data_IF_837659529394
#
_entry.id   IF_837659529394
#
_cell.length_a   1.000
_cell.length_b   1.000
_cell.length_c   1.000
_cell.angle_alpha   90.00
_cell.angle_beta   90.00
_cell.angle_gamma   90.00
#
_symmetry.space_group_name_H-M   'P 1'
#
loop_
_entity.id
_entity.type
_entity.pdbx_description
1 polymer ?
#
# COMPACT_ATOMS: atom_id res chain seq x y z
N UNK A 1 -22.65 -24.82 -86.47
CA UNK A 1 -21.50 -25.50 -85.22
C UNK A 1 -20.34 -24.63 -85.29
N UNK A 2 -19.92 -23.38 -86.03
CA UNK A 2 -18.91 -22.74 -85.24
C UNK A 2 -19.76 -21.17 -84.73
N UNK A 3 -20.90 -21.03 -84.87
CA UNK A 3 -21.60 -19.71 -84.02
C UNK A 3 -21.70 -20.32 -82.90
N UNK A 4 -22.64 -21.78 -82.50
CA UNK A 4 -22.57 -22.26 -81.27
C UNK A 4 -21.14 -22.52 -80.63
N UNK A 5 -20.09 -22.75 -80.72
CA UNK A 5 -18.94 -22.93 -80.31
C UNK A 5 -18.15 -21.14 -80.16
N UNK A 6 -18.89 -20.38 -80.77
CA UNK A 6 -18.39 -19.03 -80.89
C UNK A 6 -19.18 -18.28 -79.67
N UNK A 7 -20.45 -18.76 -79.19
CA UNK A 7 -21.54 -17.78 -78.16
C UNK A 7 -20.62 -18.95 -76.80
N UNK A 8 -20.08 -20.06 -77.28
CA UNK A 8 -20.14 -20.49 -75.74
C UNK A 8 -18.83 -20.31 -74.85
N UNK A 9 -17.52 -20.17 -75.84
CA UNK A 9 -16.82 -19.52 -75.12
C UNK A 9 -16.71 -17.64 -75.26
N UNK A 10 -17.78 -17.15 -75.34
CA UNK A 10 -17.85 -15.47 -75.07
C UNK A 10 -18.86 -15.51 -73.57
N UNK A 11 -19.49 -16.81 -73.39
CA UNK A 11 -20.36 -17.05 -72.23
C UNK A 11 -18.96 -17.33 -70.84
N UNK A 12 -18.30 -18.84 -71.52
CA UNK A 12 -16.96 -18.58 -70.15
C UNK A 12 -16.33 -17.44 -70.27
N UNK A 13 -15.82 -16.94 -71.14
CA UNK A 13 -15.04 -15.77 -70.53
C UNK A 13 -16.10 -14.57 -69.63
N UNK A 14 -16.96 -14.27 -70.59
CA UNK A 14 -17.64 -14.10 -69.46
C UNK A 14 -17.71 -14.05 -67.89
N UNK A 15 -18.54 -15.28 -67.22
CA UNK A 15 -18.52 -15.51 -66.66
C UNK A 15 -16.92 -15.99 -65.48
N UNK A 16 -15.79 -16.11 -66.54
CA UNK A 16 -14.43 -16.14 -65.51
C UNK A 16 -13.88 -14.45 -65.29
N UNK A 17 -14.26 -13.82 -65.81
CA UNK A 17 -14.44 -12.06 -65.18
C UNK A 17 -14.97 -11.93 -64.44
N UNK A 18 -16.13 -12.29 -64.58
CA UNK A 18 -17.28 -11.90 -63.38
C UNK A 18 -16.80 -13.29 -61.76
N UNK A 19 -16.03 -14.11 -61.82
CA UNK A 19 -15.47 -14.75 -60.97
C UNK A 19 -14.37 -14.02 -60.32
N UNK A 20 -13.70 -13.44 -61.55
CA UNK A 20 -12.00 -12.45 -61.17
C UNK A 20 -12.45 -11.28 -60.32
N UNK A 21 -14.16 -10.38 -60.55
CA UNK A 21 -14.65 -9.13 -60.39
C UNK A 21 -14.65 -10.23 -58.68
N UNK A 22 -15.31 -11.28 -58.22
CA UNK A 22 -15.90 -11.76 -57.18
C UNK A 22 -14.48 -11.92 -56.17
N UNK A 23 -13.28 -12.71 -57.02
CA UNK A 23 -12.54 -12.94 -56.15
C UNK A 23 -12.10 -11.37 -55.65
N UNK A 24 -12.00 -10.48 -56.57
CA UNK A 24 -11.23 -9.27 -55.91
C UNK A 24 -11.71 -8.51 -54.57
N UNK A 25 -13.17 -8.78 -54.68
CA UNK A 25 -14.13 -8.29 -53.89
C UNK A 25 -13.73 -9.11 -52.58
N UNK A 26 -13.83 -10.02 -52.49
CA UNK A 26 -13.50 -11.18 -51.44
C UNK A 26 -11.96 -10.86 -51.09
N UNK A 27 -11.37 -10.75 -51.29
CA UNK A 27 -10.28 -10.18 -51.17
C UNK A 27 -10.04 -8.52 -50.05
N UNK A 28 -10.83 -7.55 -51.02
CA UNK A 28 -10.62 -6.50 -50.61
C UNK A 28 -11.30 -6.05 -49.18
N UNK A 29 -12.63 -7.20 -49.08
CA UNK A 29 -13.11 -7.24 -47.68
C UNK A 29 -12.73 -7.98 -46.59
N UNK A 30 -11.53 -9.52 -47.13
CA UNK A 30 -10.97 -9.95 -46.08
C UNK A 30 -9.91 -9.05 -45.76
N UNK A 31 -8.89 -7.80 -46.65
CA UNK A 31 -8.10 -7.27 -45.80
C UNK A 31 -8.42 -5.97 -45.20
N UNK A 32 -9.68 -5.96 -45.20
CA UNK A 32 -10.88 -4.32 -44.68
C UNK A 32 -10.90 -5.24 -43.09
N UNK A 33 -11.32 -6.50 -43.02
CA UNK A 33 -11.87 -7.31 -42.05
C UNK A 33 -10.48 -6.94 -40.92
N UNK A 34 -9.36 -7.75 -41.68
CA UNK A 34 -7.84 -7.78 -40.83
C UNK A 34 -8.24 -6.85 -40.51
N UNK A 35 -7.70 -5.42 -41.27
CA UNK A 35 -7.17 -4.29 -40.76
C UNK A 35 -8.00 -4.13 -39.67
N UNK A 36 -9.28 -4.35 -39.49
CA UNK A 36 -10.30 -3.59 -38.27
C UNK A 36 -10.03 -4.58 -37.35
N UNK A 37 -9.99 -5.80 -37.67
CA UNK A 37 -9.23 -6.89 -36.41
C UNK A 37 -8.38 -6.33 -35.53
N UNK A 38 -7.14 -6.08 -35.86
CA UNK A 38 -6.12 -5.16 -35.85
C UNK A 38 -6.24 -3.98 -35.01
N UNK A 39 -7.08 -3.40 -35.32
CA UNK A 39 -7.37 -1.82 -34.85
C UNK A 39 -8.14 -2.08 -33.61
N UNK A 40 -8.76 -3.22 -33.20
CA UNK A 40 -9.72 -3.20 -32.32
C UNK A 40 -8.63 -3.80 -31.55
N UNK A 41 -7.88 -5.28 -31.52
CA UNK A 41 -6.95 -5.81 -30.66
C UNK A 41 -5.86 -4.20 -30.15
N UNK A 42 -5.83 -3.86 -31.10
CA UNK A 42 -4.42 -2.33 -30.23
C UNK A 42 -5.61 -1.66 -29.22
N UNK A 43 -6.73 -1.15 -29.76
CA UNK A 43 -7.52 -1.08 -28.49
C UNK A 43 -7.69 -1.50 -27.06
N UNK A 44 -8.03 -2.62 -27.28
CA UNK A 44 -8.44 -3.67 -26.18
C UNK A 44 -7.30 -4.04 -25.50
N UNK A 45 -5.49 -3.58 -26.03
CA UNK A 45 -4.88 -3.63 -25.62
C UNK A 45 -4.11 -2.74 -24.63
N UNK A 46 -4.31 -1.10 -25.33
CA UNK A 46 -4.55 0.10 -24.90
C UNK A 46 -5.50 0.14 -23.57
N UNK A 47 -6.62 -0.51 -23.71
CA UNK A 47 -7.83 -0.33 -22.40
C UNK A 47 -7.24 -0.95 -21.51
N UNK A 48 -6.84 -2.40 -21.30
CA UNK A 48 -6.21 -3.20 -20.37
C UNK A 48 -5.03 -2.36 -19.90
N UNK A 49 -4.11 -2.00 -20.41
CA UNK A 49 -2.94 -0.88 -19.86
C UNK A 49 -3.43 -0.17 -19.00
N UNK A 50 -4.35 0.96 -19.59
CA UNK A 50 -5.19 2.32 -18.74
C UNK A 50 -5.98 1.46 -17.58
N UNK A 51 -6.28 0.48 -17.52
CA UNK A 51 -7.18 0.16 -16.57
C UNK A 51 -6.30 -0.41 -15.16
N UNK A 52 -5.14 -1.38 -15.51
CA UNK A 52 -4.15 -1.43 -14.62
C UNK A 52 -3.50 -0.25 -14.26
N UNK A 53 -3.33 0.58 -14.76
CA UNK A 53 -2.53 1.87 -14.20
C UNK A 53 -3.33 2.17 -13.61
N UNK A 54 -4.77 2.41 -13.60
CA UNK A 54 -5.50 3.29 -13.09
C UNK A 54 -6.17 2.62 -11.24
N UNK A 55 -6.14 1.39 -11.44
CA UNK A 55 -6.18 0.27 -10.24
C UNK A 55 -5.04 0.23 -9.26
N UNK A 56 -3.56 0.21 -10.12
CA UNK A 56 -2.42 0.71 -9.19
C UNK A 56 -2.11 2.20 -8.65
N UNK A 57 -2.95 3.34 -9.15
CA UNK A 57 -2.57 4.59 -8.87
C UNK A 57 -4.15 4.44 -7.81
N UNK A 58 -5.48 3.74 -7.66
CA UNK A 58 -6.19 3.81 -6.83
C UNK A 58 -5.29 3.53 -5.17
N UNK A 59 -5.31 2.06 -5.72
CA UNK A 59 -4.53 1.10 -4.77
C UNK A 59 -3.46 2.05 -3.72
N UNK A 60 -2.78 2.86 -4.55
CA UNK A 60 -1.16 3.64 -3.87
C UNK A 60 -2.02 4.84 -3.37
N UNK A 61 -2.97 5.84 -3.96
CA UNK A 61 -3.67 6.67 -3.62
C UNK A 61 -4.56 6.33 -1.91
N UNK A 62 -5.59 4.79 -2.26
CA UNK A 62 -5.63 4.27 -0.80
C UNK A 62 -4.65 3.85 0.33
N UNK A 63 -3.82 3.36 -0.09
CA UNK A 63 -2.35 3.24 0.69
C UNK A 63 -2.14 4.47 1.50
N UNK A 64 -1.98 5.66 0.66
CA UNK A 64 -1.66 6.61 1.03
C UNK A 64 -2.52 7.67 1.87
N UNK A 65 -3.65 7.31 1.94
CA UNK A 65 -5.00 7.97 2.73
C UNK A 65 -4.86 7.14 3.89
N UNK A 66 -4.88 5.89 4.19
CA UNK A 66 -4.54 4.71 5.06
C UNK A 66 -3.43 5.53 6.38
N UNK A 67 -2.01 5.59 5.33
CA UNK A 67 -0.92 6.09 6.04
C UNK A 67 -1.26 7.34 6.82
N UNK A 68 -1.53 7.99 6.21
CA UNK A 68 -2.17 9.29 6.66
C UNK A 68 -2.56 9.68 7.76
N UNK A 69 -3.90 8.62 7.70
CA UNK A 69 -5.09 8.21 8.98
C UNK A 69 -3.60 8.08 9.96
N UNK A 70 -3.56 6.78 9.71
CA UNK A 70 -2.39 5.99 10.74
C UNK A 70 -1.29 7.23 11.46
N UNK A 71 -0.75 7.79 10.14
CA UNK A 71 -0.07 8.89 11.18
C UNK A 71 -0.45 9.70 12.19
N UNK A 72 -1.43 10.38 11.42
CA UNK A 72 -2.41 11.46 12.44
C UNK A 72 -2.93 11.10 13.58
N UNK A 73 -3.52 9.72 13.57
CA UNK A 73 -3.47 8.78 15.12
C UNK A 73 -2.86 8.49 16.01
N UNK A 74 -1.69 7.98 15.58
CA UNK A 74 -0.53 8.34 16.20
C UNK A 74 0.31 9.75 16.41
N UNK A 75 0.16 10.91 16.24
CA UNK A 75 0.25 12.04 16.89
C UNK A 75 -0.95 12.46 17.62
N UNK A 76 -1.47 12.40 17.81
CA UNK A 76 -2.65 12.59 18.74
C UNK A 76 -2.33 11.97 19.81
N UNK A 77 -2.08 10.39 19.64
CA UNK A 77 -1.93 9.57 20.39
C UNK A 77 -0.19 9.84 21.01
N UNK A 78 0.53 10.02 20.54
CA UNK A 78 1.79 10.76 21.30
C UNK A 78 1.57 12.12 22.05
N UNK A 79 0.93 13.43 21.53
CA UNK A 79 0.38 14.73 22.15
C UNK A 79 -0.70 14.10 23.67
N UNK A 80 -1.13 13.16 23.54
CA UNK A 80 -1.96 12.98 24.35
C UNK A 80 -0.76 11.32 25.97
N UNK A 81 0.09 11.32 25.53
CA UNK A 81 0.82 11.11 26.34
C UNK A 81 1.64 12.01 26.66
N UNK A 82 2.23 12.62 25.55
CA UNK A 82 3.05 14.35 26.14
C UNK A 82 1.97 15.15 27.91
N UNK A 83 1.00 15.10 27.11
CA UNK A 83 0.24 15.82 28.11
C UNK A 83 -0.21 15.10 29.65
N UNK A 84 -0.87 14.11 29.57
CA UNK A 84 -1.19 13.15 30.76
C UNK A 84 -0.22 12.56 31.36
N UNK A 85 1.13 12.45 30.50
CA UNK A 85 2.37 11.26 31.73
C UNK A 85 3.50 12.15 31.57
N UNK A 86 3.81 13.04 30.44
CA UNK A 86 4.94 13.98 30.64
C UNK A 86 4.71 14.83 30.97
N UNK A 87 3.29 15.79 31.18
CA UNK A 87 2.67 16.99 31.89
C UNK A 87 3.37 18.12 30.86
N UNK A 88 3.53 18.15 29.38
CA UNK A 88 4.29 19.21 28.89
C UNK A 88 5.46 19.43 29.54
N UNK A 89 6.23 18.53 29.91
CA UNK A 89 7.72 19.25 30.03
C UNK A 89 8.69 19.10 29.08
N UNK A 90 9.60 19.86 28.23
CA UNK A 90 10.12 19.89 27.70
C UNK A 90 10.60 18.84 26.37
N UNK A 91 9.63 18.02 26.27
CA UNK A 91 10.10 17.29 25.67
C UNK A 91 8.86 17.24 24.24
N UNK A 92 9.88 17.60 23.33
CA UNK A 92 9.79 17.63 21.91
C UNK A 92 8.58 16.31 21.19
N UNK A 93 7.52 16.03 20.53
CA UNK A 93 7.32 15.29 19.63
C UNK A 93 8.00 14.24 19.23
N UNK A 94 9.38 14.52 18.56
CA UNK A 94 10.40 14.44 18.15
C UNK A 94 11.21 13.34 18.82
N UNK A 95 11.60 14.37 19.95
CA UNK A 95 12.12 13.46 21.10
C UNK A 95 11.91 12.57 21.87
N UNK A 96 10.32 12.66 22.11
CA UNK A 96 9.49 11.18 22.60
C UNK A 96 9.67 10.31 21.28
N UNK A 97 9.94 10.22 19.96
CA UNK A 97 9.58 9.55 19.37
C UNK A 97 11.20 8.54 18.92
N UNK A 98 12.10 9.70 18.85
CA UNK A 98 13.60 8.99 19.22
C UNK A 98 13.95 8.63 20.03
N UNK A 99 14.28 8.76 21.19
CA UNK A 99 14.77 8.29 22.26
C UNK A 99 13.58 7.39 23.09
N UNK A 100 12.11 7.19 23.00
CA UNK A 100 11.57 6.45 23.50
C UNK A 100 11.09 5.42 23.12
N UNK A 101 10.30 5.50 21.80
CA UNK A 101 9.91 4.95 21.12
C UNK A 101 11.03 3.97 20.09
N UNK A 102 12.22 4.07 19.84
CA UNK A 102 13.05 3.59 19.79
C UNK A 102 13.70 2.67 20.45
N UNK A 103 13.59 3.03 21.88
CA UNK A 103 14.02 1.72 22.92
C UNK A 103 13.62 0.75 22.63
N UNK A 104 14.21 -0.21 22.59
CA UNK A 104 13.83 -1.79 22.54
C UNK A 104 13.32 -2.22 24.23
N UNK A 105 12.08 -2.90 24.04
CA UNK A 105 11.06 -2.91 24.61
C UNK A 105 11.27 -4.90 24.46
N UNK A 106 10.69 -5.29 25.81
CA UNK A 106 10.53 -6.58 26.21
C UNK A 106 9.25 -6.74 27.32
N UNK A 107 8.65 -7.64 26.64
CA UNK A 107 7.80 -8.03 27.62
C UNK A 107 7.54 -9.63 28.19
N UNK A 108 6.80 -9.75 29.40
CA UNK A 108 6.17 -10.77 30.68
C UNK A 108 5.14 -10.80 30.36
N UNK A 109 4.68 -12.05 30.20
CA UNK A 109 3.19 -12.47 30.66
C UNK A 109 2.91 -13.05 32.05
N UNK A 110 2.61 -12.98 32.72
CA UNK A 110 1.92 -13.95 33.93
C UNK A 110 0.64 -13.41 34.35
N UNK A 111 0.20 -15.09 34.91
CA UNK A 111 -1.27 -14.83 34.98
C UNK A 111 -2.23 -13.68 35.85
N UNK A 112 -1.59 -12.51 36.03
CA UNK A 112 -2.28 -11.52 36.76
C UNK A 112 -1.80 -10.27 35.99
N UNK A 113 -0.37 -10.11 35.12
CA UNK A 113 0.35 -8.85 34.53
C UNK A 113 0.58 -8.97 33.59
N UNK A 114 0.66 -8.23 32.82
CA UNK A 114 1.95 -7.83 31.19
C UNK A 114 2.46 -6.99 31.88
N UNK A 115 4.37 -7.02 32.00
CA UNK A 115 5.25 -6.52 32.58
C UNK A 115 5.88 -6.10 31.27
N UNK A 116 5.82 -4.77 31.03
CA UNK A 116 6.48 -3.81 29.50
C UNK A 116 8.07 -3.53 30.16
N UNK A 117 8.68 -3.98 29.85
CA UNK A 117 10.44 -3.31 29.91
C UNK A 117 11.22 -2.87 28.92
N UNK A 118 11.32 -1.13 29.64
CA UNK A 118 11.99 -0.11 28.17
C UNK A 118 13.31 -0.51 28.40
N UNK A 119 14.21 -1.10 28.13
CA UNK A 119 15.81 -1.43 28.21
C UNK A 119 16.57 0.42 27.48
N UNK A 120 17.24 0.60 28.44
CA UNK A 120 17.61 1.68 28.16
C UNK A 120 19.00 1.46 27.59
N UNK A 121 19.43 2.25 26.59
CA UNK A 121 20.49 1.88 25.59
C UNK A 121 21.78 3.00 26.12
N UNK A 122 21.47 4.18 26.59
CA UNK A 122 22.34 4.76 27.05
C UNK A 122 22.80 4.80 28.53
N UNK A 123 24.16 3.96 28.65
CA UNK A 123 24.79 5.05 29.75
C UNK A 123 25.21 5.86 30.22
N UNK A 124 24.83 7.07 28.95
CA UNK A 124 25.98 8.53 29.02
C UNK A 124 25.63 9.75 30.12
N UNK A 125 26.66 10.04 30.60
CA UNK A 125 26.50 11.06 31.84
C UNK A 125 26.23 12.14 31.59
N UNK A 126 25.93 12.29 30.74
CA UNK A 126 25.90 14.16 30.71
C UNK A 126 23.86 14.83 31.63
N UNK A 127 24.23 15.78 31.91
CA UNK A 127 22.55 16.19 32.34
C UNK A 127 21.58 16.06 32.39
N UNK A 128 21.26 16.02 30.52
CA UNK A 128 20.57 16.10 29.62
C UNK A 128 19.73 14.40 29.73
N UNK A 129 20.90 13.66 29.48
CA UNK A 129 20.38 12.37 29.41
C UNK A 129 20.07 11.29 30.50
N UNK A 130 20.29 11.90 31.55
CA UNK A 130 20.26 11.92 32.96
C UNK A 130 18.79 12.40 33.77
N UNK A 131 18.48 13.48 32.87
CA UNK A 131 16.95 14.17 33.02
C UNK A 131 15.85 13.44 32.43
N UNK A 132 16.67 12.86 30.80
CA UNK A 132 15.57 12.18 30.05
C UNK A 132 15.35 11.13 31.00
N UNK A 133 16.73 10.11 31.05
CA UNK A 133 16.29 9.18 31.80
C UNK A 133 15.38 9.16 33.34
N UNK A 134 15.30 9.80 34.22
CA UNK A 134 14.49 10.25 34.97
C UNK A 134 13.23 10.42 34.65
N UNK A 135 13.09 11.04 33.88
CA UNK A 135 11.78 11.29 33.31
C UNK A 135 11.01 9.94 32.60
N UNK A 136 11.80 9.07 32.00
CA UNK A 136 11.31 8.01 31.31
C UNK A 136 10.58 6.57 32.39
N UNK A 137 11.38 7.11 33.59
CA UNK A 137 11.09 5.82 34.78
C UNK A 137 10.43 6.39 35.59
N UNK A 138 10.18 7.81 35.56
CA UNK A 138 8.75 8.33 36.52
C UNK A 138 7.80 7.87 35.58
N UNK A 139 7.91 8.09 34.48
CA UNK A 139 6.82 8.16 33.77
C UNK A 139 6.19 6.26 33.29
N UNK A 140 7.11 5.64 33.71
CA UNK A 140 6.76 4.02 33.55
C UNK A 140 6.28 3.60 35.33
N UNK A 141 6.85 4.78 35.93
CA UNK A 141 5.96 4.38 37.45
C UNK A 141 4.72 4.83 37.43
N UNK A 142 4.48 6.03 37.20
CA UNK A 142 3.32 6.83 36.54
C UNK A 142 1.88 5.93 36.23
N UNK A 143 2.26 5.04 35.02
CA UNK A 143 1.55 4.41 34.39
C UNK A 143 1.27 2.99 34.86
N UNK A 144 2.50 2.54 35.70
CA UNK A 144 2.13 1.26 36.40
C UNK A 144 0.51 1.28 37.72
N UNK A 145 1.30 2.77 38.39
CA UNK A 145 0.34 2.82 39.44
C UNK A 145 -0.91 3.80 38.75
N UNK A 146 -0.93 3.39 37.97
CA UNK A 146 -3.14 3.92 37.24
C UNK A 146 -3.62 2.71 37.23
N UNK A 147 -2.98 1.53 37.33
CA UNK A 147 -3.80 0.34 37.37
C UNK A 147 -4.52 -0.31 36.03
N UNK A 148 -4.11 0.21 35.17
CA UNK A 148 -4.48 0.31 33.75
C UNK A 148 -4.82 -1.36 33.12
N UNK A 149 -6.04 -1.82 33.05
CA UNK A 149 -6.29 -3.32 32.80
C UNK A 149 -6.18 -3.46 31.34
N UNK A 150 -5.63 -4.52 30.83
CA UNK A 150 -5.85 -5.18 29.06
C UNK A 150 -7.01 -5.82 29.60
N UNK A 151 -7.31 -5.62 27.69
CA UNK A 151 -8.08 -6.75 27.32
C UNK A 151 -8.48 -8.25 27.93
N UNK A 152 -7.30 -8.57 27.82
CA UNK A 152 -7.36 -10.17 28.50
C UNK A 152 -7.62 -10.17 29.92
N UNK A 153 -7.79 -8.83 30.42
CA UNK A 153 -8.01 -8.99 32.39
C UNK A 153 -7.31 -8.79 32.81
N UNK A 154 -5.80 -8.64 32.44
CA UNK A 154 -4.32 -8.58 33.25
C UNK A 154 -3.98 -6.95 33.48
N UNK A 155 -3.65 -6.67 34.60
CA UNK A 155 -2.70 -5.49 34.73
C UNK A 155 -1.53 -5.31 33.80
N UNK A 156 -1.51 -3.64 33.08
CA UNK A 156 -0.30 -3.24 32.84
C UNK A 156 0.56 -2.77 33.47
N UNK A 157 2.28 -3.08 33.60
CA UNK A 157 2.75 -2.35 34.56
C UNK A 157 4.20 -2.18 33.28
N UNK A 158 4.76 -1.43 33.68
CA UNK A 158 5.64 -0.65 32.63
C UNK A 158 6.69 -0.58 33.88
N UNK A 159 8.12 -0.86 33.08
CA UNK A 159 9.45 -0.48 33.94
C UNK A 159 10.89 0.16 33.23
N UNK A 160 11.11 0.29 33.83
CA UNK A 160 12.27 1.22 32.92
C UNK A 160 13.42 0.60 33.50
N UNK A 161 14.62 0.07 32.28
CA UNK A 161 15.61 -0.38 33.32
C UNK A 161 16.63 -0.16 32.40
N UNK A 162 17.42 0.43 33.52
CA UNK A 162 19.09 0.25 33.47
C UNK A 162 19.76 -0.28 33.51
N UNK A 163 20.56 -0.12 32.44
CA UNK A 163 21.89 -1.37 32.07
C UNK A 163 23.19 -1.01 33.35
N UNK A 164 23.17 -2.59 33.77
CA UNK A 164 23.89 -2.21 34.91
C UNK A 164 25.55 -1.90 35.23
#
# INVERSE_FOLDING_TARGET
>A
MEEIKNEEIKLRVGREKEKNEFRKEASDLKNKREKTEKKAEKKEREIEKLSTKHEKYENETRASAVMTTISMIYISVCQHILETTFKNENIGLETLIEKIFRLPGRYIDTETERIIYLDCQNKNRNKHEQKFNYMVDRACNDISKRCIKLNDGRLLRMEYVMPP
#
